data_IF_037669664828
#
_entry.id   IF_037669664828
#
_cell.length_a   1.000
_cell.length_b   1.000
_cell.length_c   1.000
_cell.angle_alpha   90.00
_cell.angle_beta   90.00
_cell.angle_gamma   90.00
#
_symmetry.space_group_name_H-M   'P 1'
#
loop_
_entity.id
_entity.type
_entity.pdbx_description
1 polymer ?
#
# COMPACT_ATOMS: atom_id res chain seq x y z
N UNK A 1 2.87 5.37 -11.78
CA UNK A 1 1.96 6.03 -10.34
C UNK A 1 2.22 7.47 -10.39
N UNK A 2 0.97 8.09 -9.64
CA UNK A 2 0.26 9.60 -9.81
C UNK A 2 0.17 9.85 -8.54
N UNK A 3 0.85 11.33 -7.99
CA UNK A 3 0.78 11.78 -6.90
C UNK A 3 -0.55 12.38 -6.47
N UNK A 4 -1.28 12.66 -5.46
CA UNK A 4 -2.38 13.36 -5.23
C UNK A 4 -2.26 13.94 -3.86
N UNK A 5 -2.30 15.49 -4.52
CA UNK A 5 -1.89 16.68 -3.27
C UNK A 5 -3.29 16.35 -2.21
N UNK A 6 -3.09 16.30 -0.92
CA UNK A 6 -4.31 16.05 0.26
C UNK A 6 -4.65 17.56 0.52
N UNK A 7 -5.70 18.51 0.03
CA UNK A 7 -5.99 19.76 0.36
C UNK A 7 -7.12 19.57 1.09
N UNK A 8 -7.83 18.45 0.90
CA UNK A 8 -9.42 18.51 1.55
C UNK A 8 -8.88 18.12 3.19
N UNK A 9 -9.44 18.85 3.62
CA UNK A 9 -9.39 18.93 5.88
C UNK A 9 -9.93 18.05 6.15
N UNK A 10 -11.26 17.56 5.73
CA UNK A 10 -12.31 16.83 6.42
C UNK A 10 -11.60 15.29 5.75
N UNK A 11 -11.00 15.26 4.59
CA UNK A 11 -10.65 13.98 3.99
C UNK A 11 -8.95 13.89 5.22
N UNK A 12 -8.36 14.65 5.60
CA UNK A 12 -7.11 14.84 6.07
C UNK A 12 -7.76 14.23 7.57
N UNK A 13 -8.49 14.53 8.09
CA UNK A 13 -8.81 14.79 9.80
C UNK A 13 -9.41 12.86 9.56
N UNK A 14 -10.08 12.60 8.64
CA UNK A 14 -10.29 10.84 8.55
C UNK A 14 -9.03 10.51 8.79
N UNK A 15 -8.31 10.37 7.59
CA UNK A 15 -6.83 9.45 8.10
C UNK A 15 -6.29 9.93 9.40
N UNK A 16 -6.23 11.64 10.33
CA UNK A 16 -6.10 11.50 11.20
C UNK A 16 -6.88 10.39 12.16
N UNK A 17 -8.08 11.18 12.41
CA UNK A 17 -8.71 10.04 13.32
C UNK A 17 -8.89 8.19 12.89
N UNK A 18 -8.74 8.04 11.86
CA UNK A 18 -7.94 6.80 11.47
C UNK A 18 -6.99 6.30 11.90
N UNK A 19 -5.87 6.85 11.77
CA UNK A 19 -4.27 6.51 12.76
C UNK A 19 -4.26 7.01 14.27
N UNK A 20 -5.29 7.88 14.83
CA UNK A 20 -5.50 7.49 15.91
C UNK A 20 -6.33 6.41 16.43
N UNK A 21 -6.75 5.48 16.17
CA UNK A 21 -7.13 4.62 16.38
C UNK A 21 -5.98 3.18 16.62
N UNK A 22 -5.38 3.76 15.51
CA UNK A 22 -3.96 2.54 15.48
C UNK A 22 -3.01 2.88 16.50
N UNK A 23 -2.29 4.15 16.57
CA UNK A 23 -1.39 4.58 17.42
C UNK A 23 -1.39 3.59 18.88
N UNK A 24 -2.06 3.42 19.66
CA UNK A 24 -2.41 2.91 20.67
C UNK A 24 -1.71 1.33 20.84
N UNK A 25 -1.93 1.08 19.52
CA UNK A 25 -1.37 -0.40 19.24
C UNK A 25 -0.01 -0.74 18.85
N UNK A 26 0.75 0.32 18.63
CA UNK A 26 1.76 -0.25 17.46
C UNK A 26 2.74 -1.17 18.49
N UNK A 27 2.91 -1.01 19.96
CA UNK A 27 3.48 -1.76 20.09
C UNK A 27 3.65 -3.44 20.04
N UNK A 28 1.81 -3.29 20.05
CA UNK A 28 1.85 -4.85 19.57
C UNK A 28 1.89 -5.32 18.31
N UNK A 29 1.75 -3.99 17.31
CA UNK A 29 1.95 -4.18 15.88
C UNK A 29 3.49 -4.72 15.34
N UNK A 30 3.85 -3.77 16.52
CA UNK A 30 5.82 -4.36 16.82
C UNK A 30 5.99 -6.10 16.67
N UNK A 31 5.13 -6.20 17.91
CA UNK A 31 6.22 -7.65 18.02
C UNK A 31 5.20 -8.56 17.73
N UNK A 32 4.68 -7.99 17.02
CA UNK A 32 3.56 -9.56 15.99
C UNK A 32 4.13 -9.55 14.58
N UNK A 33 4.80 -8.13 13.96
CA UNK A 33 5.32 -8.50 12.86
C UNK A 33 6.07 -9.32 12.42
N UNK A 34 6.13 -9.72 11.83
CA UNK A 34 6.65 -11.09 11.10
C UNK A 34 8.00 -10.97 9.50
N UNK A 35 8.36 -11.50 9.38
CA UNK A 35 9.31 -11.71 7.90
C UNK A 35 8.27 -12.27 6.94
N UNK A 36 8.44 -12.11 6.02
CA UNK A 36 8.04 -12.75 4.32
C UNK A 36 9.64 -13.39 4.29
N UNK A 37 9.85 -14.59 3.15
CA UNK A 37 11.04 -15.14 3.09
C UNK A 37 12.37 -15.08 4.18
N UNK A 38 13.47 -14.96 3.82
CA UNK A 38 14.43 -15.05 4.18
C UNK A 38 15.64 -14.28 5.13
N UNK A 39 14.87 -12.70 4.53
CA UNK A 39 15.52 -11.77 4.71
C UNK A 39 16.08 -11.28 6.22
N UNK A 40 17.15 -11.35 6.51
CA UNK A 40 17.71 -11.27 7.92
C UNK A 40 16.85 -9.67 8.36
N UNK A 41 16.96 -9.54 9.73
CA UNK A 41 15.94 -8.49 10.12
C UNK A 41 17.06 -7.27 10.33
N UNK A 42 16.49 -6.12 10.06
CA UNK A 42 17.48 -5.00 9.55
C UNK A 42 18.40 -4.91 8.16
N UNK A 43 18.27 -5.51 7.58
CA UNK A 43 18.78 -6.09 6.13
C UNK A 43 18.05 -5.88 4.64
N UNK A 44 16.99 -5.33 5.42
CA UNK A 44 14.95 -5.69 4.22
C UNK A 44 15.41 -4.29 3.13
N UNK A 45 16.11 -3.50 3.15
CA UNK A 45 16.68 -2.43 2.25
C UNK A 45 17.15 -2.81 0.69
N UNK A 46 17.94 -3.86 1.04
CA UNK A 46 18.48 -4.38 -0.37
C UNK A 46 17.21 -5.46 -1.30
N UNK A 47 16.47 -5.76 -0.08
CA UNK A 47 14.99 -6.15 -1.34
C UNK A 47 14.30 -5.09 -1.85
N UNK A 48 14.93 -4.23 -1.85
CA UNK A 48 13.81 -2.80 -2.53
C UNK A 48 15.24 -2.13 -3.51
N UNK A 49 16.04 -2.78 -3.45
CA UNK A 49 17.16 -2.17 -4.69
C UNK A 49 17.09 -2.76 -6.12
N UNK A 50 17.32 -2.32 -6.62
CA UNK A 50 16.95 -2.60 -8.24
C UNK A 50 17.58 -3.79 -8.57
N UNK A 51 19.16 -4.17 -7.99
CA UNK A 51 19.51 -5.54 -8.77
C UNK A 51 18.85 -6.67 -7.94
N UNK A 52 17.68 -6.47 -6.81
CA UNK A 52 17.19 -7.29 -6.67
C UNK A 52 16.02 -7.35 -7.69
N UNK A 53 15.52 -6.66 -7.80
CA UNK A 53 14.07 -6.95 -9.24
C UNK A 53 14.72 -7.57 -9.93
N UNK A 54 15.86 -7.80 -10.51
CA UNK A 54 15.92 -8.62 -12.07
C UNK A 54 16.29 -10.33 -11.42
N UNK A 55 16.51 -10.25 -10.23
CA UNK A 55 16.56 -11.63 -9.52
C UNK A 55 14.89 -11.92 -9.21
N UNK A 56 14.16 -11.77 -8.68
CA UNK A 56 12.50 -11.36 -8.52
C UNK A 56 11.65 -11.79 -10.28
N UNK A 57 12.25 -11.07 -11.06
CA UNK A 57 12.14 -11.10 -12.33
C UNK A 57 12.54 -12.72 -13.04
N UNK A 58 13.17 -13.04 -12.43
CA UNK A 58 14.17 -14.04 -13.13
C UNK A 58 13.21 -15.45 -12.62
N UNK A 59 12.34 -15.08 -11.43
CA UNK A 59 11.19 -16.45 -11.15
C UNK A 59 9.94 -16.49 -11.36
N UNK A 60 9.80 -17.44 -10.89
CA UNK A 60 7.70 -17.58 -11.01
C UNK A 60 6.94 -16.93 -10.29
N UNK A 61 6.84 -15.45 -10.55
CA UNK A 61 5.91 -14.66 -9.55
C UNK A 61 4.85 -14.78 -9.63
N UNK A 62 4.25 -14.64 -8.19
CA UNK A 62 2.99 -15.02 -7.79
C UNK A 62 1.94 -13.34 -7.33
N UNK A 63 2.80 -12.65 -7.94
CA UNK A 63 1.93 -11.48 -7.67
C UNK A 63 2.11 -10.51 -6.01
N UNK A 64 2.16 -11.48 -5.16
CA UNK A 64 2.33 -10.98 -4.04
C UNK A 64 3.86 -10.85 -3.98
N UNK A 65 4.53 -10.28 -2.75
CA UNK A 65 5.68 -9.80 -2.12
C UNK A 65 5.80 -11.45 -1.43
N UNK A 66 7.57 -11.97 -2.41
CA UNK A 66 7.80 -12.82 -1.52
C UNK A 66 8.88 -12.30 -0.26
N UNK A 67 9.47 -11.17 0.08
CA UNK A 67 9.74 -10.68 0.73
C UNK A 67 9.56 -9.48 1.34
N UNK A 68 9.31 -9.46 2.45
CA UNK A 68 9.13 -8.22 3.56
C UNK A 68 9.01 -8.12 5.04
N UNK A 69 9.06 -7.32 5.73
CA UNK A 69 8.93 -6.66 7.35
C UNK A 69 8.01 -5.89 7.58
N UNK A 70 7.13 -6.46 8.14
CA UNK A 70 5.94 -5.46 8.90
C UNK A 70 4.82 -6.70 9.34
N UNK A 71 3.90 -5.43 9.47
CA UNK A 71 2.48 -6.47 10.38
C UNK A 71 1.52 -6.12 9.46
N UNK A 72 0.84 -6.78 8.94
CA UNK A 72 -1.05 -6.76 8.56
C UNK A 72 -1.67 -6.76 9.66
N UNK A 73 -2.75 -5.94 9.49
CA UNK A 73 -4.17 -6.00 10.68
C UNK A 73 -5.12 -7.03 10.54
N UNK A 74 -5.25 -7.30 9.09
CA UNK A 74 -6.32 -8.59 8.61
C UNK A 74 -5.21 -10.72 9.69
N UNK A 75 -4.55 -10.04 9.62
CA UNK A 75 -3.43 -11.30 10.04
C UNK A 75 -3.34 -10.77 11.67
N UNK A 76 -3.38 -9.81 12.49
CA UNK A 76 -3.52 -9.40 13.83
C UNK A 76 -4.91 -9.62 14.53
N UNK A 77 -5.57 -9.80 13.75
CA UNK A 77 -7.39 -9.76 14.00
C UNK A 77 -7.32 -11.08 14.42
N UNK A 78 -6.78 -12.54 13.57
CA UNK A 78 -7.00 -13.71 13.73
C UNK A 78 -5.83 -14.35 15.17
N UNK A 79 -4.80 -13.51 15.22
CA UNK A 79 -4.30 -13.34 16.67
C UNK A 79 -4.65 -13.07 17.76
N UNK A 80 -4.72 -12.15 17.94
CA UNK A 80 -5.32 -10.88 19.23
C UNK A 80 -6.89 -10.16 18.48
N UNK A 81 -7.66 -10.91 18.22
CA UNK A 81 -9.03 -10.66 17.85
C UNK A 81 -9.58 -9.00 18.51
N UNK A 82 -9.54 -9.06 19.49
CA UNK A 82 -9.86 -8.14 21.02
C UNK A 82 -9.30 -6.87 20.25
N UNK A 83 -7.62 -6.46 19.97
CA UNK A 83 -7.62 -5.43 19.62
C UNK A 83 -7.44 -5.26 18.20
N UNK A 84 -7.45 -6.27 16.91
CA UNK A 84 -7.29 -6.07 15.95
C UNK A 84 -8.60 -6.03 14.54
N UNK A 85 -9.43 -6.76 15.47
CA UNK A 85 -11.19 -7.24 14.45
C UNK A 85 -11.69 -5.95 14.78
N UNK A 86 -11.36 -5.06 15.94
CA UNK A 86 -11.90 -3.55 15.63
C UNK A 86 -11.32 -2.59 14.00
N UNK A 87 -10.03 -2.42 14.89
CA UNK A 87 -9.47 -2.13 13.48
C UNK A 87 -9.50 -2.04 12.26
N UNK A 88 -9.68 -3.84 11.95
CA UNK A 88 -10.13 -3.95 10.30
C UNK A 88 -11.43 -3.72 10.08
N UNK A 89 -12.41 -4.24 10.79
CA UNK A 89 -13.80 -3.48 10.55
C UNK A 89 -13.78 -2.17 10.02
N UNK A 90 -13.42 -1.54 10.76
CA UNK A 90 -12.78 0.30 10.51
C UNK A 90 -12.24 0.73 9.13
N UNK A 91 -11.40 -0.11 8.59
CA UNK A 91 -10.75 -0.13 7.49
C UNK A 91 -11.46 -1.12 5.94
N UNK A 92 -12.32 -2.10 6.78
CA UNK A 92 -13.12 -2.54 5.45
C UNK A 92 -14.25 -2.26 5.59
N UNK A 93 -14.99 -1.61 6.59
CA UNK A 93 -16.18 -1.22 6.37
C UNK A 93 -16.28 0.39 6.17
N UNK A 94 -15.65 0.83 7.28
CA UNK A 94 -16.44 2.41 7.59
C UNK A 94 -15.35 3.00 6.41
N UNK A 95 -13.74 3.11 5.95
CA UNK A 95 -13.48 3.52 5.29
C UNK A 95 -13.97 3.50 3.84
N UNK A 96 -14.08 1.88 3.47
CA UNK A 96 -14.44 1.51 2.17
C UNK A 96 -15.37 2.37 1.83
N UNK A 97 -16.67 2.52 2.72
CA UNK A 97 -17.70 3.62 2.59
C UNK A 97 -17.50 4.48 2.30
N UNK A 98 -16.90 5.31 2.96
CA UNK A 98 -16.04 7.03 2.95
C UNK A 98 -15.62 7.20 1.49
N UNK A 99 -14.64 6.31 1.03
CA UNK A 99 -13.84 6.57 -0.64
C UNK A 99 -14.28 6.24 -1.26
N UNK A 100 -15.95 5.86 -0.79
CA UNK A 100 -16.42 5.20 -2.19
C UNK A 100 -15.54 3.53 -2.65
N UNK A 101 -14.98 2.95 -2.25
CA UNK A 101 -13.98 1.90 -2.62
C UNK A 101 -14.43 0.71 -2.48
N UNK A 102 -14.37 -0.73 -3.59
CA UNK A 102 -15.12 -1.50 -3.07
C UNK A 102 -14.46 -2.57 -1.90
N UNK A 103 -13.22 -2.65 -2.01
CA UNK A 103 -12.60 -2.77 -0.25
C UNK A 103 -11.07 -2.45 0.17
N UNK A 104 -11.28 -2.66 1.16
CA UNK A 104 -9.76 -2.20 1.75
C UNK A 104 -9.04 -3.56 0.93
N UNK A 105 -7.65 -3.15 0.43
CA UNK A 105 -6.46 -4.01 -0.19
C UNK A 105 -5.63 -4.55 0.94
N UNK A 106 -5.45 -3.51 1.59
CA UNK A 106 -4.39 -3.55 2.69
C UNK A 106 -3.98 -2.84 3.38
N UNK A 107 -4.03 -3.31 5.23
CA UNK A 107 -3.73 -2.50 5.75
C UNK A 107 -2.54 -3.12 6.83
N UNK A 108 -1.52 -1.78 7.06
CA UNK A 108 0.13 -2.39 7.34
C UNK A 108 0.48 -1.64 8.13
N UNK A 109 1.31 -1.96 9.10
CA UNK A 109 2.28 -1.47 9.46
C UNK A 109 3.51 -1.65 9.33
N UNK A 110 4.49 -0.97 9.42
CA UNK A 110 6.07 -1.16 9.05
C UNK A 110 6.77 -0.67 10.39
N UNK A 111 7.24 -1.10 11.41
CA UNK A 111 8.37 -1.00 12.15
C UNK A 111 9.35 -0.44 11.76
N UNK A 112 10.52 0.33 12.03
CA UNK A 112 11.79 0.50 11.64
C UNK A 112 12.57 -0.60 11.21
N UNK A 113 12.63 -0.14 9.59
CA UNK A 113 13.79 -1.13 9.44
C UNK A 113 12.62 -2.05 8.83
N UNK A 114 11.69 -1.64 8.86
CA UNK A 114 10.31 -2.78 7.77
C UNK A 114 10.28 -2.21 6.21
N UNK A 115 9.80 -3.39 5.62
CA UNK A 115 9.94 -3.17 4.18
C UNK A 115 9.12 -3.92 3.35
N UNK A 116 8.64 -3.96 2.22
CA UNK A 116 7.84 -5.01 1.45
C UNK A 116 9.06 -5.18 0.03
N UNK A 117 9.31 -6.00 -0.21
CA UNK A 117 10.10 -6.68 -1.87
C UNK A 117 9.42 -6.15 -2.91
N UNK A 118 10.31 -6.46 -3.86
CA UNK A 118 9.41 -6.18 -5.42
C UNK A 118 8.23 -7.29 -5.81
N UNK A 119 7.44 -6.54 -5.63
CA UNK A 119 6.10 -7.45 -6.36
C UNK A 119 5.23 -6.55 -7.47
N UNK A 120 4.12 -6.97 -7.91
CA UNK A 120 3.47 -6.37 -9.15
C UNK A 120 2.03 -6.64 -9.14
N UNK A 121 1.25 -7.10 -7.63
CA UNK A 121 0.56 -7.18 -7.29
C UNK A 121 -0.78 -7.95 -8.25
N UNK A 122 -0.55 -8.13 -9.36
CA UNK A 122 -1.15 -8.60 -10.19
C UNK A 122 -2.51 -9.56 -9.94
N UNK A 123 -2.48 -10.10 -9.14
CA UNK A 123 -3.73 -10.98 -7.74
C UNK A 123 -4.42 -10.08 -7.47
N UNK A 124 -4.16 -9.05 -7.24
CA UNK A 124 -5.04 -7.53 -6.68
C UNK A 124 -5.33 -6.28 -7.60
N UNK A 125 -5.09 -6.84 -8.97
CA UNK A 125 -5.53 -5.84 -10.12
C UNK A 125 -6.74 -4.97 -9.75
N UNK A 126 -6.91 -3.94 -10.22
CA UNK A 126 -7.74 -2.79 -10.35
C UNK A 126 -6.92 -1.24 -10.00
N UNK A 127 -7.57 -0.27 -10.17
CA UNK A 127 -7.39 0.92 -9.69
C UNK A 127 -7.16 0.59 -8.24
N UNK A 128 -6.19 1.55 -7.77
CA UNK A 128 -5.75 1.03 -6.13
C UNK A 128 -5.79 2.74 -5.60
N UNK A 129 -6.26 3.59 -4.71
CA UNK A 129 -5.95 4.30 -3.55
C UNK A 129 -4.88 3.56 -3.18
N UNK A 130 -3.38 4.55 -2.78
CA UNK A 130 -2.78 4.17 -1.96
C UNK A 130 -2.25 5.13 -0.85
N UNK A 131 -2.63 5.28 0.55
CA UNK A 131 -2.35 6.16 1.48
C UNK A 131 -1.24 5.82 2.41
N UNK A 132 -0.37 6.41 2.65
CA UNK A 132 0.78 6.46 3.21
C UNK A 132 0.90 7.07 4.59
N UNK A 133 1.62 7.25 5.89
CA UNK A 133 1.95 7.78 6.69
C UNK A 133 3.26 7.33 6.74
N UNK A 134 3.57 8.83 7.27
CA UNK A 134 4.90 8.47 7.72
C UNK A 134 5.88 9.11 9.15
N UNK A 135 6.27 8.72 9.76
CA UNK A 135 6.66 9.31 11.38
C UNK A 135 7.79 10.67 10.91
N UNK A 136 8.53 10.02 10.34
CA UNK A 136 9.11 11.38 10.09
C UNK A 136 9.78 11.42 8.47
N UNK A 137 9.31 10.92 7.88
CA UNK A 137 10.00 11.18 6.33
C UNK A 137 10.59 9.58 5.67
N UNK A 138 11.63 9.20 6.60
CA UNK A 138 12.53 8.73 6.53
C UNK A 138 12.55 6.89 6.18
N UNK A 139 11.66 7.04 4.65
CA UNK A 139 11.57 5.99 3.88
C UNK A 139 11.34 6.34 2.52
N UNK A 140 10.81 5.33 1.88
CA UNK A 140 10.79 5.20 0.10
C UNK A 140 9.64 4.20 -0.02
N UNK A 141 8.78 4.84 -1.38
CA UNK A 141 8.39 3.54 -1.97
C UNK A 141 8.90 3.93 -3.65
N UNK A 142 9.38 2.62 -4.44
CA UNK A 142 9.92 2.62 -5.52
C UNK A 142 9.56 2.02 -6.46
N UNK A 143 9.34 1.95 -7.87
CA UNK A 143 8.44 1.67 -9.09
C UNK A 143 9.70 1.54 -10.11
N UNK A 144 9.47 0.57 -11.00
CA UNK A 144 10.12 0.30 -12.42
C UNK A 144 9.25 0.58 -13.32
N UNK A 145 9.24 1.55 -13.79
CA UNK A 145 9.03 2.19 -15.24
C UNK A 145 9.27 1.60 -16.25
N UNK A 146 8.70 0.77 -16.83
CA UNK A 146 8.94 -0.07 -17.71
C UNK A 146 8.80 0.68 -19.59
N UNK A 147 8.11 1.75 -19.17
CA UNK A 147 7.89 2.35 -20.47
C UNK A 147 9.26 2.94 -20.79
N UNK A 148 10.23 3.77 -19.67
CA UNK A 148 11.02 4.46 -19.55
C UNK A 148 12.25 3.89 -19.31
N UNK A 149 12.27 2.44 -18.67
CA UNK A 149 12.96 1.62 -18.21
C UNK A 149 14.13 2.12 -17.11
N UNK A 150 13.34 2.84 -16.21
CA UNK A 150 13.92 3.25 -15.25
C UNK A 150 13.20 3.31 -14.02
N UNK A 151 14.25 2.92 -12.89
CA UNK A 151 13.37 3.39 -11.46
C UNK A 151 12.98 4.40 -10.90
N UNK A 152 11.97 4.71 -10.46
CA UNK A 152 11.44 5.59 -9.78
C UNK A 152 11.29 5.57 -8.48
N UNK A 153 11.78 6.79 -7.78
CA UNK A 153 11.79 6.54 -6.00
C UNK A 153 11.17 8.05 -5.63
N UNK A 154 9.46 7.35 -4.72
CA UNK A 154 9.66 8.47 -4.29
C UNK A 154 9.78 8.48 -2.94
N UNK A 155 10.35 9.51 -2.23
CA UNK A 155 10.77 9.65 -0.73
C UNK A 155 9.30 9.80 0.10
N UNK A 156 9.16 9.32 1.08
CA UNK A 156 8.20 9.22 1.77
C UNK A 156 8.69 10.93 2.18
N UNK A 157 6.97 11.56 2.97
CA UNK A 157 7.39 12.94 3.80
C UNK A 157 6.41 12.24 4.75
N UNK A 158 7.10 13.56 6.04
CA UNK A 158 6.14 13.59 7.22
C UNK A 158 4.75 13.32 7.38
N UNK A 159 3.82 12.73 7.72
CA UNK A 159 2.60 12.56 7.92
C UNK A 159 2.01 11.92 6.36
N UNK A 160 0.71 12.65 6.28
CA UNK A 160 -0.09 11.42 5.39
C UNK A 160 0.89 12.00 3.81
N UNK A 161 0.37 10.85 2.78
CA UNK A 161 0.72 10.99 1.36
C UNK A 161 -0.19 10.16 0.82
N UNK A 162 -0.54 10.99 -0.31
CA UNK A 162 -1.24 9.77 -0.92
C UNK A 162 -1.22 9.70 -2.72
N UNK A 163 -1.43 8.17 -3.00
CA UNK A 163 -0.58 7.79 -4.42
C UNK A 163 -2.24 7.01 -5.44
N UNK A 164 -2.32 6.93 -6.69
CA UNK A 164 -2.82 6.01 -6.78
C UNK A 164 -1.99 5.11 -8.42
N UNK A 165 -2.71 4.20 -8.08
CA UNK A 165 -2.08 3.57 -10.08
C UNK A 165 -2.95 2.26 -10.16
N UNK A 166 -2.64 1.91 -11.63
CA UNK A 166 -3.46 0.71 -11.95
C UNK A 166 -2.46 -0.41 -11.83
N UNK A 167 -3.28 -1.60 -10.92
CA UNK A 167 -2.53 -2.98 -11.58
C UNK A 167 -2.88 -3.31 -12.44
N UNK A 168 -2.47 -4.00 -13.33
CA UNK A 168 -2.72 -4.65 -13.93
C UNK A 168 -3.30 -6.31 -13.39
N UNK A 169 -3.69 -7.20 -14.56
CA UNK A 169 -3.90 -8.69 -14.57
C UNK A 169 -2.61 -8.89 -14.69
N UNK A 170 -2.67 -10.62 -14.43
CA UNK A 170 -1.33 -11.62 -14.97
C UNK A 170 -1.02 -11.91 -16.05
N UNK A 171 -2.39 -11.36 -17.22
CA UNK A 171 -2.05 -11.29 -18.95
C UNK A 171 -2.07 -9.84 -19.37
N UNK A 172 -2.07 -8.76 -18.28
CA UNK A 172 -1.39 -7.58 -18.64
C UNK A 172 -0.25 -7.03 -18.32
N UNK A 173 0.66 -7.74 -18.91
CA UNK A 173 2.12 -7.30 -18.66
C UNK A 173 2.05 -6.03 -18.27
N UNK A 174 2.42 -5.16 -19.74
CA UNK A 174 2.10 -3.72 -19.48
C UNK A 174 1.54 -2.74 -18.76
N UNK A 175 0.89 -3.73 -17.87
CA UNK A 175 0.45 -2.58 -17.01
C UNK A 175 0.90 -3.60 -15.34
N UNK A 176 1.70 -4.54 -15.17
CA UNK A 176 2.60 -5.16 -14.21
C UNK A 176 3.69 -3.79 -13.36
N UNK A 177 3.10 -2.99 -12.64
CA UNK A 177 3.78 -2.51 -11.51
C UNK A 177 4.64 -2.92 -10.69
N UNK A 178 5.77 -3.40 -10.98
CA UNK A 178 7.22 -3.75 -10.19
C UNK A 178 7.28 -2.62 -9.29
N UNK A 179 6.74 -3.03 -7.77
CA UNK A 179 7.23 -1.48 -7.13
C UNK A 179 7.76 -3.12 -5.27
N UNK A 180 8.33 -1.88 -4.65
CA UNK A 180 8.78 -1.77 -3.26
C UNK A 180 8.65 -0.87 -2.64
N UNK A 181 8.72 -0.81 -1.42
CA UNK A 181 8.81 0.12 -0.44
C UNK A 181 9.81 -0.50 1.10
N UNK A 182 10.13 0.34 1.22
CA UNK A 182 11.10 0.38 2.64
C UNK A 182 11.00 1.70 3.57
N UNK A 183 11.50 1.49 5.09
CA UNK A 183 11.29 2.64 5.67
C UNK A 183 12.45 2.27 7.29
N UNK A 184 12.55 3.75 7.77
CA UNK A 184 13.62 3.57 8.68
C UNK A 184 12.91 4.45 9.95
N UNK A 185 11.51 4.53 9.86
CA UNK A 185 10.82 5.48 11.27
C UNK A 185 9.66 4.34 10.74
N UNK A 186 8.58 4.48 12.02
CA UNK A 186 7.22 3.69 11.70
C UNK A 186 6.51 4.43 10.78
N UNK A 187 5.99 3.75 9.96
CA UNK A 187 5.49 3.93 8.37
C UNK A 187 3.98 2.74 8.59
N UNK A 188 2.72 3.70 7.97
CA UNK A 188 1.50 2.74 8.09
C UNK A 188 1.32 3.08 6.77
N UNK A 189 0.49 2.13 6.15
CA UNK A 189 0.47 1.96 4.60
C UNK A 189 -1.54 1.42 4.73
N UNK A 190 -2.54 2.19 4.36
CA UNK A 190 -3.64 1.54 3.79
C UNK A 190 -3.94 1.72 1.95
N UNK A 191 -4.29 0.59 1.61
CA UNK A 191 -4.81 0.63 0.23
C UNK A 191 -6.25 0.46 0.02
N UNK A 192 -6.88 0.99 -0.70
CA UNK A 192 -7.82 0.66 -1.61
C UNK A 192 -8.59 0.39 -2.81
N UNK A 193 -9.19 -0.43 -3.57
CA UNK A 193 -9.10 -0.82 -4.60
C UNK A 193 -10.41 -0.38 -5.16
N UNK A 194 -10.91 -0.01 -6.42
CA UNK A 194 -11.86 0.30 -7.19
C UNK A 194 -11.45 -1.03 -8.33
N UNK A 195 -11.95 -2.63 -7.87
CA UNK A 195 -11.48 -3.10 -9.37
C UNK A 195 -12.63 -3.41 -10.29
N UNK A 196 -11.82 -3.22 -11.66
CA UNK A 196 -12.74 -3.21 -12.95
C UNK A 196 -12.95 -4.71 -13.12
N UNK A 197 -13.89 -5.07 -13.87
CA UNK A 197 -14.22 -6.21 -14.56
C UNK A 197 -13.66 -6.18 -16.17
N UNK A 198 -13.70 -7.69 -16.67
CA UNK A 198 -13.27 -7.85 -18.14
C UNK A 198 -14.17 -7.47 -18.86
N UNK A 199 -15.45 -6.21 -18.68
CA UNK A 199 -15.76 -5.73 -19.77
C UNK A 199 -15.64 -4.18 -19.84
N UNK A 200 -15.28 -3.62 -21.09
CA UNK A 200 -14.97 -1.87 -20.75
C UNK A 200 -15.58 -1.08 -19.36
N UNK A 201 -16.87 -0.98 -19.59
CA UNK A 201 -17.65 -0.40 -18.91
C UNK A 201 -17.37 -0.71 -17.77
N UNK A 202 -17.31 -1.59 -16.84
CA UNK A 202 -16.67 -1.65 -15.59
C UNK A 202 -15.01 -0.91 -15.47
N UNK A 203 -14.72 -1.15 -16.51
CA UNK A 203 -13.10 -0.48 -16.37
C UNK A 203 -13.47 1.03 -16.19
N UNK A 204 -14.46 2.16 -16.67
CA UNK A 204 -14.51 3.10 -16.96
C UNK A 204 -15.24 3.69 -15.77
N UNK A 205 -16.32 2.79 -15.29
CA UNK A 205 -17.03 2.93 -13.91
C UNK A 205 -16.12 3.29 -12.55
N UNK A 206 -14.83 2.04 -12.66
CA UNK A 206 -13.92 1.99 -11.82
C UNK A 206 -12.62 3.31 -11.78
N UNK A 207 -12.45 3.66 -13.01
CA UNK A 207 -11.52 4.61 -13.28
C UNK A 207 -12.47 5.90 -12.81
N UNK A 208 -13.33 5.88 -13.01
CA UNK A 208 -14.59 7.44 -12.72
C UNK A 208 -14.23 7.39 -11.47
N UNK A 209 -15.05 6.63 -10.76
CA UNK A 209 -14.95 6.70 -9.28
C UNK A 209 -13.70 6.74 -8.65
N UNK A 210 -12.48 6.23 -9.24
CA UNK A 210 -11.21 6.87 -7.98
C UNK A 210 -11.30 8.36 -9.11
N UNK A 211 -11.07 8.41 -9.82
CA UNK A 211 -11.28 10.25 -10.35
C UNK A 211 -11.74 11.34 -9.48
N UNK A 212 -13.27 10.82 -9.09
CA UNK A 212 -13.98 11.42 -8.32
C UNK A 212 -13.58 11.70 -7.07
N UNK A 213 -12.62 10.57 -6.80
CA UNK A 213 -12.31 10.63 -5.19
C UNK A 213 -11.34 11.36 -4.78
N UNK A 214 -10.62 11.31 -6.31
CA UNK A 214 -8.90 12.56 -6.03
C UNK A 214 -9.51 14.00 -6.48
N UNK A 215 -10.27 14.02 -7.06
CA UNK A 215 -10.90 15.36 -6.91
C UNK A 215 -11.42 16.02 -6.14
N UNK A 216 -11.95 15.01 -5.16
CA UNK A 216 -12.44 15.33 -3.54
C UNK A 216 -11.18 15.91 -2.32
N UNK A 217 -10.54 14.71 -3.13
CA UNK A 217 -9.35 14.56 -1.94
C UNK A 217 -8.60 16.33 -2.52
N UNK A 218 -7.95 16.43 -3.58
CA UNK A 218 -7.56 17.51 -4.07
C UNK A 218 -8.43 18.99 -4.06
N UNK A 219 -9.35 19.13 -3.92
CA UNK A 219 -10.49 20.55 -4.08
C UNK A 219 -11.48 20.73 -2.96
N UNK A 220 -11.53 19.60 -1.86
CA UNK A 220 -12.62 19.36 -1.38
C UNK A 220 -11.81 20.19 0.06
#
# INVERSE_FOLDING_TARGET
MTEIVIRNKEFLKTLDDTLDKFLPHTDAMVKLSSHLGPAPIGEGEQYCKPDHLWEVMKRDHVGFPEEGYGFQVAHGAKIVPEIFEPLKMWTKNELVRIFGANNNSLTSYYPPKGFVGWHTNWNAFGYQLILTWSESGDGYFTYYDKKNEEFVKHEDVKGWQARWYRFGRKDEEEHHCWHAAWTECPRFTLAFKFPYGLMSEKHDQAYDAIQDLIYDIENG
#
